data_IF_882361123429
#
_entry.id   IF_882361123429
#
_cell.length_a   1.000
_cell.length_b   1.000
_cell.length_c   1.000
_cell.angle_alpha   90.00
_cell.angle_beta   90.00
_cell.angle_gamma   90.00
#
_symmetry.space_group_name_H-M   'P 1'
#
loop_
_entity.id
_entity.type
_entity.pdbx_description
1 polymer ?
#
# COMPACT_ATOMS: atom_id res chain seq x y z
N UNK A 1 -48.58 -15.62 -12.07
CA UNK A 1 -48.53 -14.28 -11.35
C UNK A 1 -48.44 -14.16 -10.29
N UNK A 2 -48.96 -15.56 -9.36
CA UNK A 2 -48.96 -15.63 -7.94
C UNK A 2 -47.64 -15.89 -7.77
N UNK A 3 -47.19 -17.00 -7.96
CA UNK A 3 -45.67 -17.54 -7.81
C UNK A 3 -44.26 -16.53 -8.32
N UNK A 4 -44.38 -15.72 -8.79
CA UNK A 4 -43.45 -14.88 -9.26
C UNK A 4 -43.79 -13.80 -7.92
N UNK A 5 -44.73 -13.29 -7.11
CA UNK A 5 -44.97 -12.47 -6.45
C UNK A 5 -44.25 -13.46 -4.74
N UNK A 6 -44.25 -14.42 -4.48
CA UNK A 6 -43.61 -15.37 -3.62
C UNK A 6 -42.26 -15.52 -3.69
N UNK A 7 -41.45 -15.62 -4.91
CA UNK A 7 -40.02 -15.50 -4.91
C UNK A 7 -39.64 -14.25 -4.74
N UNK A 8 -39.90 -13.27 -4.88
CA UNK A 8 -39.68 -11.48 -4.53
C UNK A 8 -39.64 -11.29 -2.97
N UNK A 9 -40.87 -11.36 -2.23
CA UNK A 9 -40.92 -11.83 -0.95
C UNK A 9 -39.26 -12.14 0.12
N UNK A 10 -39.33 -13.66 -1.02
CA UNK A 10 -37.86 -14.08 -0.12
C UNK A 10 -36.36 -13.90 -0.20
N UNK A 11 -36.05 -12.89 -1.17
CA UNK A 11 -35.24 -12.12 -1.57
C UNK A 11 -34.46 -11.38 -0.77
N UNK A 12 -35.99 -10.56 -0.24
CA UNK A 12 -36.22 -9.06 0.26
C UNK A 12 -35.42 -9.55 2.10
N UNK A 13 -35.62 -10.86 2.63
CA UNK A 13 -35.57 -10.91 4.02
C UNK A 13 -34.18 -11.61 4.11
N UNK A 14 -33.04 -11.54 3.56
CA UNK A 14 -31.71 -11.89 3.83
C UNK A 14 -30.78 -10.65 3.55
N UNK A 15 -31.48 -9.21 3.57
CA UNK A 15 -30.60 -8.52 3.88
C UNK A 15 -30.41 -7.52 5.03
N UNK A 16 -31.87 -8.12 6.25
CA UNK A 16 -31.03 -7.79 7.28
C UNK A 16 -30.30 -8.18 8.32
N UNK A 17 -29.63 -9.41 8.13
CA UNK A 17 -28.61 -9.90 8.88
C UNK A 17 -27.17 -9.35 8.74
N UNK A 18 -27.25 -8.59 8.06
CA UNK A 18 -25.48 -7.87 7.74
C UNK A 18 -25.73 -6.99 8.25
N UNK A 19 -26.50 -6.30 8.92
CA UNK A 19 -26.01 -4.57 10.00
C UNK A 19 -26.06 -4.84 11.03
N UNK A 20 -26.07 -6.15 12.04
CA UNK A 20 -25.78 -6.09 13.09
C UNK A 20 -24.82 -6.61 13.49
N UNK A 21 -23.67 -7.57 12.53
CA UNK A 21 -21.99 -7.70 13.09
C UNK A 21 -21.51 -6.64 13.05
N UNK A 22 -21.66 -5.02 12.58
CA UNK A 22 -20.46 -4.51 12.94
C UNK A 22 -20.47 -3.25 14.10
N UNK A 23 -21.80 -3.65 14.74
CA UNK A 23 -22.26 -3.01 16.08
C UNK A 23 -21.74 -4.22 17.53
N UNK A 24 -21.67 -5.25 16.85
CA UNK A 24 -20.63 -6.48 17.88
C UNK A 24 -19.38 -6.22 18.17
N UNK A 25 -18.72 -5.76 17.42
CA UNK A 25 -17.40 -5.75 17.25
C UNK A 25 -16.72 -4.98 18.56
N UNK A 26 -16.58 -5.08 19.77
CA UNK A 26 -15.94 -4.13 20.51
C UNK A 26 -14.47 -3.59 20.11
N UNK A 27 -14.79 -2.55 19.51
CA UNK A 27 -13.56 -2.00 19.23
C UNK A 27 -13.12 -0.99 19.95
N UNK A 28 -11.94 -0.60 20.58
CA UNK A 28 -11.39 -0.23 21.32
C UNK A 28 -11.07 1.29 20.82
N UNK A 29 -11.67 2.46 21.06
CA UNK A 29 -11.38 3.73 19.90
C UNK A 29 -9.89 3.74 19.79
N UNK A 30 -9.03 3.85 21.06
CA UNK A 30 -7.53 4.30 21.10
C UNK A 30 -7.02 3.34 20.59
N UNK A 31 -6.86 1.90 20.28
CA UNK A 31 -6.26 0.96 19.65
C UNK A 31 -6.07 1.21 18.40
N UNK A 32 -7.53 1.67 18.15
CA UNK A 32 -7.82 1.71 16.73
C UNK A 32 -6.87 2.90 16.01
N UNK A 33 -7.34 4.10 16.97
CA UNK A 33 -6.58 5.29 16.21
C UNK A 33 -4.93 4.96 15.82
N UNK A 34 -4.43 4.15 17.23
CA UNK A 34 -3.18 3.75 17.24
C UNK A 34 -2.76 2.95 16.05
N UNK A 35 -3.43 2.11 15.41
CA UNK A 35 -3.16 1.18 14.63
C UNK A 35 -3.55 1.90 12.88
N UNK A 36 -4.14 2.95 12.92
CA UNK A 36 -4.84 3.58 11.65
C UNK A 36 -3.23 4.37 11.66
N UNK A 37 -2.69 5.16 12.50
CA UNK A 37 -1.70 6.08 12.39
C UNK A 37 -0.30 5.39 12.05
N UNK A 38 0.13 4.07 12.36
CA UNK A 38 0.82 3.10 11.85
C UNK A 38 0.84 2.63 10.88
N UNK A 39 -0.13 1.89 10.17
CA UNK A 39 -0.93 1.87 8.96
C UNK A 39 -0.44 2.99 7.60
N UNK A 40 -0.87 4.15 8.23
CA UNK A 40 -0.54 5.32 7.73
C UNK A 40 0.90 5.60 7.19
N UNK A 41 1.54 4.98 8.63
CA UNK A 41 2.93 5.74 8.09
C UNK A 41 3.35 4.65 7.29
N UNK A 42 3.12 3.57 7.27
CA UNK A 42 3.65 2.20 6.34
C UNK A 42 3.18 2.60 5.09
N UNK A 43 1.78 3.01 4.84
CA UNK A 43 1.53 3.26 3.24
C UNK A 43 2.15 4.26 2.53
N UNK A 44 1.98 5.73 3.08
CA UNK A 44 3.52 6.77 2.90
C UNK A 44 4.57 6.32 2.34
N UNK A 45 5.47 5.12 3.25
CA UNK A 45 6.57 4.65 2.56
C UNK A 45 6.30 3.36 1.76
N UNK A 46 5.34 2.90 1.25
CA UNK A 46 4.72 1.92 0.26
C UNK A 46 4.90 2.92 -1.13
N UNK A 47 4.06 4.18 -1.01
CA UNK A 47 3.66 5.33 -1.99
C UNK A 47 5.14 5.45 -2.67
N UNK A 48 6.04 5.94 -1.07
CA UNK A 48 7.56 6.69 -1.87
C UNK A 48 8.02 5.25 -2.00
N UNK A 49 7.89 3.69 -1.85
CA UNK A 49 8.98 2.88 -2.76
C UNK A 49 8.55 2.61 -4.26
N UNK A 50 7.08 2.44 -4.26
CA UNK A 50 6.69 2.83 -5.64
C UNK A 50 6.87 4.03 -6.71
N UNK A 51 7.10 4.70 -6.17
CA UNK A 51 7.68 6.31 -7.01
C UNK A 51 9.12 6.14 -6.72
N UNK A 52 9.67 5.54 -6.04
CA UNK A 52 11.35 5.48 -6.37
C UNK A 52 11.65 4.33 -7.74
N UNK A 53 10.92 3.12 -7.79
CA UNK A 53 10.31 2.24 -8.86
C UNK A 53 10.33 3.00 -10.15
N UNK A 54 8.96 3.92 -9.94
CA UNK A 54 9.10 4.38 -11.27
C UNK A 54 10.00 5.84 -11.89
N UNK A 55 10.75 6.32 -10.68
CA UNK A 55 11.87 6.71 -11.26
C UNK A 55 13.19 6.31 -11.68
N UNK A 56 13.47 5.10 -11.34
CA UNK A 56 14.78 4.09 -11.56
C UNK A 56 13.98 3.57 -12.89
N UNK A 57 12.62 3.17 -13.45
CA UNK A 57 12.65 2.69 -14.82
C UNK A 57 12.44 4.12 -15.47
N UNK A 58 12.22 5.25 -15.39
CA UNK A 58 12.25 6.74 -16.19
C UNK A 58 13.76 6.45 -16.48
N UNK A 59 14.55 6.68 -15.18
CA UNK A 59 16.33 7.03 -15.39
C UNK A 59 16.62 5.89 -16.75
N UNK A 60 16.94 4.82 -16.22
CA UNK A 60 16.98 3.89 -17.10
C UNK A 60 16.45 3.78 -18.60
N UNK A 61 15.23 4.49 -19.10
CA UNK A 61 14.51 4.92 -20.27
C UNK A 61 15.57 6.15 -20.70
N UNK A 62 15.68 6.95 -20.15
CA UNK A 62 16.35 7.90 -20.46
C UNK A 62 18.16 7.72 -21.39
N UNK A 63 18.64 6.96 -19.72
CA UNK A 63 20.05 6.42 -20.36
C UNK A 63 19.74 6.29 -22.01
N UNK A 64 19.26 4.99 -22.41
CA UNK A 64 19.05 4.60 -23.52
C UNK A 64 18.57 5.67 -24.72
N UNK A 65 18.16 6.27 -24.46
CA UNK A 65 18.03 7.41 -25.32
C UNK A 65 18.46 8.31 -25.69
N UNK A 66 20.04 8.48 -24.48
CA UNK A 66 20.93 9.74 -24.45
C UNK A 66 22.08 9.82 -25.61
N UNK A 67 21.83 10.04 -26.69
CA UNK A 67 23.18 10.50 -27.29
C UNK A 67 24.42 10.09 -26.53
N UNK A 68 25.67 9.07 -27.46
CA UNK A 68 26.87 9.17 -26.38
C UNK A 68 27.78 9.99 -26.20
N UNK A 69 27.59 11.26 -26.99
CA UNK A 69 28.57 12.58 -27.15
C UNK A 69 28.19 12.98 -25.96
N UNK A 70 27.17 13.10 -25.18
CA UNK A 70 26.18 13.61 -23.88
C UNK A 70 27.13 12.79 -23.16
N UNK A 71 28.35 12.33 -22.55
CA UNK A 71 29.22 12.17 -21.23
C UNK A 71 28.85 12.30 -20.38
N UNK A 72 28.76 13.59 -20.35
CA UNK A 72 28.47 14.55 -18.80
C UNK A 72 26.94 14.04 -18.47
N UNK A 73 26.03 14.17 -19.43
CA UNK A 73 24.51 13.56 -18.91
C UNK A 73 24.60 11.93 -18.68
N UNK A 74 24.97 11.25 -18.67
CA UNK A 74 25.47 9.91 -18.88
C UNK A 74 25.50 9.48 -17.86
N UNK A 75 26.89 10.50 -16.76
CA UNK A 75 27.31 9.96 -15.94
C UNK A 75 26.42 11.05 -15.10
N UNK A 76 26.12 11.71 -15.17
CA UNK A 76 25.23 11.94 -14.09
C UNK A 76 23.57 11.35 -14.00
N UNK A 77 22.91 10.90 -15.18
CA UNK A 77 21.75 9.88 -14.89
C UNK A 77 22.38 8.13 -14.05
N UNK A 78 23.52 7.73 -14.43
CA UNK A 78 24.63 6.83 -13.77
C UNK A 78 24.27 6.84 -12.28
N UNK A 79 24.70 8.26 -11.91
CA UNK A 79 25.35 8.30 -10.08
C UNK A 79 23.45 8.61 -10.37
N UNK A 80 22.34 9.29 -10.10
CA UNK A 80 20.68 9.45 -9.93
C UNK A 80 20.71 8.09 -10.16
N UNK A 81 20.45 7.15 -10.62
CA UNK A 81 20.02 5.61 -10.61
C UNK A 81 20.94 4.77 -9.74
N UNK A 82 22.05 5.00 -9.45
CA UNK A 82 22.73 4.18 -7.90
C UNK A 82 22.07 5.29 -6.75
N UNK A 83 21.90 6.70 -6.84
CA UNK A 83 21.11 7.33 -5.55
C UNK A 83 19.73 6.79 -5.27
N UNK A 84 18.75 6.26 -6.23
CA UNK A 84 17.94 5.80 -6.12
C UNK A 84 17.46 4.66 -6.22
N UNK A 85 18.72 3.78 -6.30
CA UNK A 85 18.84 2.34 -5.77
C UNK A 85 18.97 2.01 -4.55
N UNK A 86 19.52 3.26 -4.02
CA UNK A 86 20.14 2.80 -2.26
C UNK A 86 19.23 3.35 -1.89
N UNK A 87 18.49 4.84 -2.38
CA UNK A 87 17.05 5.13 -1.35
C UNK A 87 16.13 3.78 -1.58
N UNK A 88 16.04 3.04 -2.36
CA UNK A 88 14.73 1.92 -2.52
C UNK A 88 15.10 0.83 -1.51
N UNK A 89 16.77 0.64 -1.33
CA UNK A 89 16.89 -0.19 -0.63
C UNK A 89 16.57 0.19 1.10
N UNK A 90 16.76 1.26 1.19
CA UNK A 90 17.07 1.89 2.67
C UNK A 90 15.25 1.84 3.00
N UNK A 91 14.89 2.11 1.82
CA UNK A 91 12.85 2.20 2.12
C UNK A 91 12.45 0.76 2.31
N UNK A 92 12.86 -0.02 1.72
CA UNK A 92 12.69 -1.51 1.97
C UNK A 92 12.86 -1.90 3.52
N UNK A 93 13.54 -1.94 4.11
CA UNK A 93 14.16 -1.98 5.22
C UNK A 93 13.37 -1.01 6.12
N UNK A 94 13.21 -0.20 5.64
CA UNK A 94 12.18 0.67 6.98
C UNK A 94 10.76 0.50 6.78
N UNK A 95 10.13 -0.05 6.06
CA UNK A 95 8.96 -0.73 5.55
C UNK A 95 8.62 -2.20 6.16
N UNK A 96 10.14 -2.97 6.27
CA UNK A 96 9.79 -4.29 7.44
C UNK A 96 10.31 -3.65 8.46
N UNK A 97 11.12 -2.94 9.42
CA UNK A 97 10.68 -2.31 10.16
C UNK A 97 9.29 -2.01 10.82
N UNK A 98 8.89 -1.36 9.71
CA UNK A 98 7.36 -0.78 10.60
C UNK A 98 6.68 -2.20 10.42
N UNK A 99 6.79 -2.85 9.95
CA UNK A 99 5.79 -3.87 9.60
C UNK A 99 5.81 -4.80 10.50
N UNK A 100 7.42 -5.50 11.48
CA UNK A 100 7.46 -5.70 12.75
C UNK A 100 7.12 -5.05 13.41
N UNK A 101 7.26 -3.71 13.59
CA UNK A 101 6.51 -2.92 14.79
C UNK A 101 5.09 -2.75 14.87
N UNK A 102 4.52 -3.10 13.78
CA UNK A 102 3.00 -3.23 13.99
C UNK A 102 2.38 -4.64 14.13
N UNK A 103 3.28 -5.61 13.77
CA UNK A 103 3.13 -7.05 14.20
C UNK A 103 3.57 -7.08 16.26
N UNK A 104 4.45 -6.74 16.40
CA UNK A 104 4.29 -6.93 17.93
C UNK A 104 3.45 -5.61 18.93
N UNK A 105 3.24 -5.06 17.93
CA UNK A 105 1.69 -3.67 19.12
C UNK A 105 0.67 -4.84 18.73
N UNK A 106 0.19 -5.71 18.03
CA UNK A 106 -0.90 -6.47 17.52
C UNK A 106 -2.13 -5.66 17.11
N UNK A 107 -1.39 -4.82 16.04
CA UNK A 107 -2.34 -3.99 14.80
C UNK A 107 -3.04 -5.33 14.03
N UNK A 108 -4.23 -4.99 13.75
CA UNK A 108 -4.95 -6.02 12.40
C UNK A 108 -4.48 -5.60 11.35
N UNK A 109 -4.38 -6.83 9.84
CA UNK A 109 -4.36 -6.25 8.86
C UNK A 109 -2.58 -6.36 8.34
N UNK A 110 -1.69 -6.94 9.09
CA UNK A 110 -0.64 -7.06 8.67
C UNK A 110 -0.20 -8.52 8.82
N UNK A 111 0.26 -9.66 8.34
CA UNK A 111 0.64 -11.26 8.17
C UNK A 111 1.95 -11.18 7.28
N UNK A 112 3.19 -11.77 8.56
CA UNK A 112 4.51 -12.14 7.24
C UNK A 112 4.06 -12.72 6.43
#
# INVERSE_FOLDING_TARGET
MKTFISALLLILSTSLFAQDYRSTVVTDPSISRRCDALMNKRNLKIDHKQKLKSLIVRNQKIQKIVPSEKKSVKQGLQKNLRHLEHELKLTLVQIQNQEENIIRKGCPGITL
#
